data_IF_123378428734
#
_entry.id   IF_123378428734
#
_cell.length_a   1.000
_cell.length_b   1.000
_cell.length_c   1.000
_cell.angle_alpha   90.00
_cell.angle_beta   90.00
_cell.angle_gamma   90.00
#
_symmetry.space_group_name_H-M   'P 1'
#
loop_
_entity.id
_entity.type
_entity.pdbx_description
1 polymer ?
#
# COMPACT_ATOMS: atom_id res chain seq x y z
N UNK A 1 -21.06 6.77 5.63
CA UNK A 1 -20.82 5.68 6.06
C UNK A 1 -19.32 6.04 6.66
N UNK A 2 -19.58 5.57 7.82
CA UNK A 2 -17.93 5.33 8.17
C UNK A 2 -17.08 4.78 7.42
N UNK A 3 -15.77 4.77 6.95
CA UNK A 3 -14.97 4.26 6.33
C UNK A 3 -14.23 3.20 7.18
N UNK A 4 -14.67 2.39 7.10
CA UNK A 4 -13.82 0.97 7.83
C UNK A 4 -13.54 -0.08 7.03
N UNK A 5 -12.34 -0.52 7.50
CA UNK A 5 -11.66 -2.04 6.99
C UNK A 5 -11.95 -3.29 6.77
N UNK A 6 -12.16 -4.02 6.58
CA UNK A 6 -12.46 -5.45 6.53
C UNK A 6 -11.48 -6.02 7.30
N UNK A 7 -11.20 -6.08 8.74
CA UNK A 7 -10.11 -6.76 9.70
C UNK A 7 -9.87 -8.10 9.99
N UNK A 8 -11.32 -8.67 9.48
CA UNK A 8 -11.60 -10.10 10.26
C UNK A 8 -10.15 -10.97 10.28
N UNK A 9 -9.83 -11.52 10.77
CA UNK A 9 -8.84 -12.48 10.70
C UNK A 9 -7.51 -12.06 10.43
N UNK A 10 -7.72 -10.87 9.94
CA UNK A 10 -6.04 -10.11 9.39
C UNK A 10 -5.36 -9.45 11.29
N UNK A 11 -6.38 -8.65 11.84
CA UNK A 11 -6.54 -8.01 13.29
C UNK A 11 -7.58 -8.35 13.97
N UNK A 12 -7.28 -8.49 15.21
CA UNK A 12 -7.96 -8.69 16.51
C UNK A 12 -9.32 -7.45 16.39
N UNK A 13 -8.70 -6.48 16.72
CA UNK A 13 -9.90 -5.26 16.70
C UNK A 13 -9.27 -3.75 16.02
N UNK A 14 -10.22 -2.88 15.82
CA UNK A 14 -9.90 -1.40 15.09
C UNK A 14 -8.59 -0.90 15.88
N UNK A 15 -8.18 -1.12 17.32
CA UNK A 15 -6.91 -0.59 18.14
C UNK A 15 -6.10 -1.42 17.75
N UNK A 16 -5.86 -2.85 17.60
CA UNK A 16 -4.89 -3.25 16.82
C UNK A 16 -3.65 -2.94 16.01
N UNK A 17 -5.22 -2.43 14.91
CA UNK A 17 -5.08 -2.17 13.39
C UNK A 17 -4.34 -0.69 13.65
N UNK A 18 -5.12 0.39 14.32
CA UNK A 18 -4.02 1.60 14.83
C UNK A 18 -2.80 1.29 15.21
N UNK A 19 -2.68 0.49 15.75
CA UNK A 19 -1.73 0.47 16.92
C UNK A 19 -0.31 -0.47 15.95
N UNK A 20 -0.70 -0.81 15.12
CA UNK A 20 -0.26 -1.34 14.06
C UNK A 20 0.18 -0.03 12.85
N UNK A 21 -0.79 0.47 12.58
CA UNK A 21 -0.15 1.86 11.54
C UNK A 21 0.26 2.47 12.10
N UNK A 22 0.65 3.15 13.62
CA UNK A 22 1.21 3.85 14.47
C UNK A 22 3.17 2.91 14.67
N UNK A 23 2.35 2.20 15.16
CA UNK A 23 3.68 1.60 15.46
C UNK A 23 5.04 1.00 14.15
N UNK A 24 4.50 0.97 13.05
CA UNK A 24 5.13 0.93 12.04
C UNK A 24 5.16 2.25 11.35
N UNK A 25 4.95 3.45 11.81
CA UNK A 25 4.64 4.73 11.25
C UNK A 25 3.85 5.12 9.43
N UNK A 26 2.87 4.06 9.09
CA UNK A 26 2.40 3.84 7.90
C UNK A 26 2.27 5.33 7.15
N UNK A 27 2.71 4.92 5.74
CA UNK A 27 2.33 6.18 5.10
C UNK A 27 2.02 5.63 3.45
N UNK A 28 1.49 6.07 2.89
CA UNK A 28 1.04 5.84 1.49
C UNK A 28 1.54 6.68 0.50
N UNK A 29 1.82 6.61 -0.93
CA UNK A 29 1.66 7.44 -1.86
C UNK A 29 0.53 6.73 -3.00
N UNK A 30 0.68 7.32 -4.43
CA UNK A 30 -0.26 6.84 -5.26
C UNK A 30 0.70 7.53 -7.00
N UNK A 31 0.95 6.45 -7.64
CA UNK A 31 1.13 6.46 -8.53
C UNK A 31 0.90 5.92 -9.97
N UNK A 32 0.67 6.55 -10.82
CA UNK A 32 -0.24 6.02 -11.94
C UNK A 32 0.60 4.91 -12.86
N UNK A 33 -0.19 3.57 -13.10
CA UNK A 33 0.10 2.34 -13.41
C UNK A 33 -0.19 2.54 -15.36
N UNK A 34 0.85 2.09 -15.38
CA UNK A 34 1.14 2.03 -17.27
C UNK A 34 1.78 1.16 -17.87
N UNK A 35 1.13 0.67 -19.02
CA UNK A 35 1.30 -0.72 -19.89
C UNK A 35 1.53 -0.08 -21.00
N UNK A 36 2.92 -1.22 -22.08
CA UNK A 36 2.77 -0.82 -23.34
C UNK A 36 1.78 -1.44 -23.97
N UNK A 37 1.26 0.06 -25.23
CA UNK A 37 -0.01 -0.58 -25.48
C UNK A 37 0.76 -1.00 -27.06
N UNK A 38 -0.23 -1.44 -27.95
CA UNK A 38 -0.07 -1.32 -29.38
C UNK A 38 0.74 -0.31 -29.81
N UNK A 39 1.71 -0.27 -30.64
CA UNK A 39 2.43 0.24 -31.18
C UNK A 39 3.61 0.77 -30.53
N UNK A 40 4.14 0.80 -28.74
CA UNK A 40 4.75 1.35 -28.28
C UNK A 40 4.53 2.40 -27.42
N UNK A 41 3.71 3.04 -27.47
CA UNK A 41 2.86 3.85 -26.88
C UNK A 41 2.57 3.76 -25.31
N UNK A 42 2.50 4.15 -24.19
CA UNK A 42 2.45 3.92 -22.94
C UNK A 42 1.01 4.35 -22.81
N UNK A 43 0.09 3.60 -21.97
CA UNK A 43 -1.52 3.43 -22.20
C UNK A 43 -1.63 3.19 -20.18
N UNK A 44 -2.13 4.60 -19.69
CA UNK A 44 -2.73 4.07 -18.29
C UNK A 44 -3.54 3.39 -17.99
N UNK A 45 -3.42 2.21 -17.36
CA UNK A 45 -4.51 1.32 -17.11
C UNK A 45 -4.78 1.41 -16.03
N UNK A 46 -4.36 2.37 -14.77
CA UNK A 46 -4.86 2.45 -13.55
C UNK A 46 -3.55 3.00 -12.67
N UNK A 47 -3.86 2.81 -11.84
CA UNK A 47 -3.06 3.22 -10.70
C UNK A 47 -2.58 2.33 -9.91
N UNK A 48 -0.60 2.72 -8.62
CA UNK A 48 -0.49 1.61 -7.96
C UNK A 48 -0.62 2.38 -6.49
N UNK A 49 -0.79 1.80 -5.14
CA UNK A 49 -1.07 2.33 -4.12
C UNK A 49 0.37 1.92 -3.52
N UNK A 50 1.39 2.52 -3.30
CA UNK A 50 2.33 2.15 -2.48
C UNK A 50 2.21 2.63 -1.07
N UNK A 51 2.15 1.63 -0.19
CA UNK A 51 2.61 1.58 1.37
C UNK A 51 3.99 1.68 1.60
N UNK A 52 4.34 2.04 2.63
CA UNK A 52 5.71 2.42 3.32
C UNK A 52 5.39 1.98 4.86
N UNK A 53 5.87 0.73 5.35
CA UNK A 53 6.35 0.89 6.49
C UNK A 53 7.64 1.36 6.94
N UNK A 54 7.73 1.77 8.33
CA UNK A 54 9.13 2.05 8.87
C UNK A 54 9.84 0.94 9.09
N UNK A 55 11.00 0.44 9.08
CA UNK A 55 11.75 -0.30 9.85
C UNK A 55 12.10 0.27 10.97
N UNK A 56 12.20 -0.41 12.43
CA UNK A 56 12.89 -0.26 13.66
C UNK A 56 14.17 0.20 13.54
N UNK A 57 14.98 0.42 14.26
CA UNK A 57 16.32 0.96 14.93
C UNK A 57 16.60 1.83 13.66
N UNK A 58 18.21 2.04 13.89
CA UNK A 58 18.86 3.18 13.10
C UNK A 58 19.46 2.64 11.55
N UNK A 59 19.22 3.24 10.92
CA UNK A 59 19.41 3.42 9.74
C UNK A 59 20.55 2.22 8.79
N UNK A 60 21.62 1.64 9.73
CA UNK A 60 22.22 1.03 9.34
C UNK A 60 21.89 -0.40 9.88
N UNK A 61 21.04 -0.49 10.29
CA UNK A 61 20.89 -2.10 10.82
C UNK A 61 19.10 -2.64 10.02
N UNK A 62 18.88 -1.46 9.34
CA UNK A 62 17.30 -1.90 8.55
C UNK A 62 17.83 -2.39 7.22
N UNK A 63 17.81 -4.02 7.26
CA UNK A 63 18.19 -5.02 6.03
C UNK A 63 17.19 -5.77 6.38
N UNK A 64 16.93 -6.92 4.82
CA UNK A 64 15.65 -7.72 4.80
C UNK A 64 16.37 -8.86 6.04
N UNK A 65 17.62 -9.36 5.93
CA UNK A 65 17.84 -9.93 6.68
C UNK A 65 17.41 -9.79 8.51
N UNK A 66 16.89 -8.63 9.07
CA UNK A 66 16.63 -7.96 10.13
C UNK A 66 15.16 -8.82 10.63
N UNK A 67 15.68 -9.49 12.03
CA UNK A 67 14.98 -10.37 12.76
C UNK A 67 13.14 -9.41 12.42
N UNK A 68 13.42 -7.83 12.63
CA UNK A 68 12.24 -7.01 12.81
C UNK A 68 11.49 -7.14 10.92
N UNK A 69 12.23 -7.35 9.93
CA UNK A 69 11.24 -7.13 8.87
C UNK A 69 10.49 -8.23 8.54
N UNK A 70 10.47 -9.51 8.84
CA UNK A 70 9.32 -10.14 9.32
C UNK A 70 8.20 -9.90 9.52
N UNK A 71 8.06 -9.02 10.74
CA UNK A 71 7.21 -8.91 11.40
C UNK A 71 6.60 -7.36 10.68
N UNK A 72 7.40 -6.42 10.51
CA UNK A 72 7.25 -5.27 9.86
C UNK A 72 6.65 -5.46 8.03
N UNK A 73 6.54 -6.52 7.79
CA UNK A 73 6.16 -7.22 6.14
C UNK A 73 5.02 -7.58 6.75
N UNK A 74 4.60 -8.61 7.13
CA UNK A 74 3.29 -9.21 7.93
C UNK A 74 2.40 -8.06 9.33
N UNK A 75 3.16 -6.74 9.29
CA UNK A 75 1.92 -5.85 9.61
C UNK A 75 1.60 -5.36 8.62
N UNK A 76 2.25 -4.44 7.79
CA UNK A 76 1.91 -4.28 6.45
C UNK A 76 0.93 -4.57 5.23
N UNK A 77 1.19 -6.43 5.22
CA UNK A 77 0.77 -7.14 4.40
C UNK A 77 -0.76 -7.26 4.80
N UNK A 78 -0.90 -7.56 5.81
CA UNK A 78 -2.37 -7.90 6.39
C UNK A 78 -3.00 -6.10 5.98
N UNK A 79 -2.57 -4.98 6.39
CA UNK A 79 -3.46 -3.32 6.20
C UNK A 79 -3.71 -4.18 4.78
N UNK A 80 -2.85 -4.28 3.29
CA UNK A 80 -2.99 -4.33 2.13
C UNK A 80 -3.90 -5.47 1.82
N UNK A 81 -4.16 -6.49 2.50
CA UNK A 81 -5.05 -7.53 2.79
C UNK A 81 -6.33 -7.12 3.30
N UNK A 82 -6.27 -6.10 4.17
CA UNK A 82 -7.63 -5.96 4.79
C UNK A 82 -8.31 -4.51 3.72
N UNK A 83 -7.38 -3.83 3.03
CA UNK A 83 -8.09 -3.13 2.11
C UNK A 83 -8.37 -4.51 1.07
N UNK A 84 -8.14 -4.55 0.16
CA UNK A 84 -8.20 -5.65 -0.55
C UNK A 84 -9.52 -6.13 -0.45
N UNK A 85 -9.61 -6.69 0.72
CA UNK A 85 -11.02 -7.22 1.58
C UNK A 85 -12.09 -6.51 1.64
N UNK A 86 -12.12 -5.32 1.38
CA UNK A 86 -12.94 -3.91 1.22
C UNK A 86 -13.24 -3.50 0.35
N UNK A 87 -12.63 -3.07 -0.53
CA UNK A 87 -12.83 -2.47 -2.13
C UNK A 87 -13.22 -3.63 -2.90
N UNK A 88 -13.71 -2.92 -4.42
CA UNK A 88 -14.12 -3.74 -5.46
C UNK A 88 -12.89 -4.63 -5.99
N UNK A 89 -12.83 -6.58 -5.46
CA UNK A 89 -11.93 -7.49 -6.56
C UNK A 89 -12.04 -7.16 -7.54
N UNK A 90 -12.58 -7.04 -8.29
CA UNK A 90 -12.18 -6.44 -9.77
C UNK A 90 -11.28 -5.70 -10.41
N UNK A 91 -11.20 -4.63 -9.10
CA UNK A 91 -10.37 -3.41 -9.81
C UNK A 91 -9.20 -3.16 -8.46
N UNK A 92 -9.26 -4.11 -7.04
CA UNK A 92 -8.27 -3.94 -6.08
C UNK A 92 -7.70 -5.51 -6.15
N UNK A 93 -6.32 -4.76 -7.09
CA UNK A 93 -5.01 -6.19 -7.41
C UNK A 93 -4.62 -6.79 -6.23
N UNK A 94 -4.09 -8.10 -6.31
CA UNK A 94 -3.44 -8.75 -4.93
C UNK A 94 -1.69 -7.75 -4.94
N UNK A 95 -1.64 -7.84 -4.05
CA UNK A 95 -0.65 -6.70 -3.44
C UNK A 95 0.72 -7.36 -3.59
N UNK A 96 1.68 -6.73 -3.99
CA UNK A 96 3.20 -7.41 -4.14
C UNK A 96 4.32 -6.67 -3.14
N UNK A 97 4.97 -7.13 -2.17
CA UNK A 97 6.26 -6.70 -1.63
C UNK A 97 7.12 -6.64 -2.86
N UNK A 98 7.31 -5.47 -3.62
CA UNK A 98 8.79 -5.52 -4.50
C UNK A 98 9.83 -6.11 -3.47
N UNK A 99 10.49 -6.92 -4.34
CA UNK A 99 11.75 -7.90 -3.95
C UNK A 99 12.22 -8.10 -2.34
N UNK A 100 11.77 -8.67 -1.69
CA UNK A 100 11.39 -9.13 -0.28
C UNK A 100 13.02 -8.64 0.26
N UNK A 101 14.00 -7.99 -0.57
CA UNK A 101 15.21 -7.64 -0.29
C UNK A 101 15.62 -6.17 -0.48
N UNK A 102 14.85 -5.60 -0.42
CA UNK A 102 14.70 -4.16 -0.55
C UNK A 102 14.19 -3.17 0.26
N UNK A 103 15.02 -2.50 1.51
CA UNK A 103 14.77 -0.95 1.65
C UNK A 103 14.79 -0.32 1.28
N UNK A 104 13.73 0.69 1.37
CA UNK A 104 13.94 2.14 0.40
C UNK A 104 13.91 3.39 1.35
N UNK A 105 14.56 4.17 0.79
CA UNK A 105 14.98 5.64 1.50
C UNK A 105 14.67 6.67 0.45
N UNK A 106 13.95 7.62 1.04
CA UNK A 106 13.33 9.04 0.39
C UNK A 106 13.12 9.99 1.16
N UNK A 107 14.01 11.29 0.54
CA UNK A 107 13.48 12.31 1.11
C UNK A 107 12.30 12.99 1.55
N UNK A 108 11.22 12.50 0.94
CA UNK A 108 9.82 13.26 1.37
C UNK A 108 9.78 12.40 2.45
N UNK A 109 10.21 11.66 3.01
CA UNK A 109 9.93 10.31 3.99
C UNK A 109 10.19 10.92 4.83
N UNK A 110 11.76 11.74 5.20
CA UNK A 110 12.63 11.98 6.16
C UNK A 110 13.73 11.16 6.04
N UNK A 111 14.19 10.25 4.63
CA UNK A 111 15.21 9.62 4.19
C UNK A 111 15.21 8.03 5.07
N UNK A 112 13.84 7.68 6.16
CA UNK A 112 13.72 6.92 6.92
C UNK A 112 13.89 5.27 5.93
N UNK A 113 13.97 4.55 7.08
CA UNK A 113 14.23 2.64 5.86
C UNK A 113 13.08 2.49 5.81
N UNK A 114 12.49 2.16 5.14
CA UNK A 114 11.16 1.93 4.83
C UNK A 114 10.88 0.39 3.67
N UNK A 115 10.01 -0.58 4.22
CA UNK A 115 9.38 -1.77 3.26
C UNK A 115 8.32 -1.18 3.14
N UNK A 116 7.87 -1.56 1.50
CA UNK A 116 7.30 -1.05 0.50
C UNK A 116 6.42 -2.40 -0.09
N UNK A 117 4.53 -2.06 -0.16
CA UNK A 117 4.34 -3.37 -0.69
C UNK A 117 3.46 -2.54 -1.47
N UNK A 118 3.40 -2.88 -2.95
CA UNK A 118 2.63 -2.10 -4.11
C UNK A 118 1.42 -2.67 -4.09
N UNK A 119 -0.05 -2.22 -4.01
CA UNK A 119 -1.48 -2.00 -4.69
C UNK A 119 -1.43 -1.96 -5.88
N UNK A 120 -1.84 -2.71 -6.73
CA UNK A 120 -2.27 -2.01 -7.88
C UNK A 120 -3.64 -2.40 -8.40
N UNK A 121 -4.20 -0.88 -8.65
CA UNK A 121 -5.54 -0.52 -8.77
C UNK A 121 -5.65 -0.38 -10.41
N UNK A 122 -6.06 -1.53 -10.81
CA UNK A 122 -6.61 -1.71 -12.86
C UNK A 122 -7.39 -2.50 -12.70
N UNK A 123 -8.31 -2.64 -13.77
CA UNK A 123 -9.19 -3.69 -14.50
C UNK A 123 -8.63 -4.83 -14.35
N UNK A 124 -8.63 -5.64 -13.91
CA UNK A 124 -8.46 -7.17 -13.53
C UNK A 124 -8.86 -8.11 -15.05
N UNK A 125 -10.51 -7.69 -14.85
CA UNK A 125 -11.16 -8.54 -16.63
C UNK A 125 -10.26 -8.00 -17.72
N UNK A 126 -10.20 -6.64 -17.76
CA UNK A 126 -10.22 -5.98 -19.35
C UNK A 126 -8.64 -5.14 -18.49
N UNK A 127 -7.11 -6.14 -18.72
CA UNK A 127 -6.20 -5.85 -18.65
C UNK A 127 -5.93 -4.96 -19.59
N UNK A 128 -5.18 -3.88 -19.72
CA UNK A 128 -4.94 -3.03 -21.21
C UNK A 128 -5.72 -1.59 -21.54
N UNK A 129 -7.42 -1.76 -20.72
CA UNK A 129 -7.79 -0.79 -20.87
C UNK A 129 -7.48 0.21 -20.08
N UNK A 130 -7.58 1.80 -20.53
CA UNK A 130 -7.47 2.90 -19.63
C UNK A 130 -8.50 3.35 -18.64
N UNK A 131 -7.40 3.81 -17.91
CA UNK A 131 -8.61 4.05 -16.42
C UNK A 131 -9.48 5.24 -17.14
N UNK A 132 -10.54 4.58 -16.33
CA UNK A 132 -12.31 5.12 -16.00
C UNK A 132 -12.42 5.22 -14.72
N UNK A 133 -13.99 6.07 -14.45
CA UNK A 133 -14.25 6.13 -13.49
C UNK A 133 -14.42 5.43 -12.37
N UNK A 134 -14.90 4.15 -13.01
CA UNK A 134 -14.50 3.19 -11.55
C UNK A 134 -13.47 2.56 -11.01
N UNK A 135 -12.62 2.83 -12.01
CA UNK A 135 -10.73 2.72 -11.24
C UNK A 135 -10.45 3.45 -10.61
N UNK A 136 -10.91 4.96 -11.25
CA UNK A 136 -10.44 5.99 -10.14
C UNK A 136 -11.47 5.78 -8.90
N UNK A 137 -12.79 5.40 -8.95
CA UNK A 137 -14.01 5.32 -7.57
C UNK A 137 -13.34 4.33 -6.70
N UNK A 138 -12.34 3.35 -7.26
CA UNK A 138 -11.97 2.27 -6.40
C UNK A 138 -10.59 3.16 -5.51
N UNK A 139 -9.80 3.87 -6.26
CA UNK A 139 -8.28 4.39 -6.05
C UNK A 139 -9.43 5.27 -4.38
N UNK A 140 -10.09 6.08 -4.71
CA UNK A 140 -10.58 7.43 -3.96
C UNK A 140 -11.15 6.48 -2.84
N UNK A 141 -11.92 5.34 -2.91
CA UNK A 141 -12.48 4.29 -2.05
C UNK A 141 -11.24 3.83 -0.82
N UNK A 142 -10.16 3.30 -1.60
CA UNK A 142 -9.02 2.82 -1.02
C UNK A 142 -7.80 3.72 -0.24
N UNK A 143 -7.89 5.06 -0.29
CA UNK A 143 -7.35 6.16 -0.14
C UNK A 143 -8.08 6.42 1.41
N UNK A 144 -9.52 6.70 1.01
CA UNK A 144 -10.37 7.34 2.40
C UNK A 144 -10.36 6.04 2.84
N UNK A 145 -10.30 4.80 3.16
CA UNK A 145 -10.44 3.47 4.17
C UNK A 145 -9.13 3.82 4.65
N UNK A 146 -8.05 3.94 4.06
CA UNK A 146 -6.01 3.94 4.48
C UNK A 146 -6.12 4.99 5.59
N UNK A 147 -6.72 6.18 5.15
CA UNK A 147 -6.82 7.40 5.98
C UNK A 147 -7.90 7.75 7.26
N UNK A 148 -8.55 6.54 7.13
CA UNK A 148 -9.60 6.28 8.17
C UNK A 148 -8.91 5.18 9.09
N UNK A 149 -7.97 4.61 8.70
CA UNK A 149 -6.95 3.56 9.34
C UNK A 149 -5.68 4.09 9.71
N UNK A 150 -6.06 5.90 9.78
CA UNK A 150 -4.64 6.30 10.34
C UNK A 150 -3.71 6.37 9.61
N UNK A 151 -3.60 5.89 8.30
CA UNK A 151 -2.85 6.22 7.64
C UNK A 151 -2.33 7.46 6.75
N UNK A 152 -1.25 7.87 6.88
CA UNK A 152 -0.58 9.21 6.51
C UNK A 152 -0.53 9.32 4.95
N UNK A 153 -0.40 10.27 4.47
CA UNK A 153 -0.16 10.39 3.13
C UNK A 153 1.19 10.97 2.53
N UNK A 154 1.74 10.42 2.12
CA UNK A 154 3.49 10.72 1.78
C UNK A 154 4.50 10.89 2.60
N UNK A 155 4.22 11.33 4.19
CA UNK A 155 5.07 11.05 5.40
C UNK A 155 4.00 11.12 6.52
N UNK A 156 4.73 10.48 7.42
CA UNK A 156 4.30 10.36 8.93
C UNK A 156 5.08 11.69 9.58
N UNK A 157 3.88 12.37 9.88
CA UNK A 157 3.99 13.24 10.84
C UNK A 157 3.67 12.90 12.44
N UNK A 158 5.24 13.31 13.22
CA UNK A 158 4.82 13.52 14.70
C UNK A 158 4.10 13.76 15.52
#
# INVERSE_FOLDING_TARGET
MDATLNIKGLFKDEQELFGAVKKRRICYDTEPYYVSGRGGSLVQIGYQINLYAAMPGPFKDATPDSPDYAEVERDVVKLAEALSNTCNPVHMCESTTIDPSTITYSQDRGMRPDLTVHIPVFDQSNFGHPVDDRITGTLHEAIRLLEAAGVQKTRWQE
#
